data_IF_506570953604
#
_entry.id   IF_506570953604
#
_cell.length_a   1.000
_cell.length_b   1.000
_cell.length_c   1.000
_cell.angle_alpha   90.00
_cell.angle_beta   90.00
_cell.angle_gamma   90.00
#
_symmetry.space_group_name_H-M   'P 1'
#
loop_
_entity.id
_entity.type
_entity.pdbx_description
1 polymer ?
#
# COMPACT_ATOMS: atom_id res chain seq x y z
N UNK A 1 -0.59 37.61 13.83
CA UNK A 1 0.37 36.39 12.60
C UNK A 1 0.71 35.17 13.21
N UNK A 2 0.27 34.39 13.66
CA UNK A 2 0.41 33.06 13.96
C UNK A 2 1.59 32.59 13.09
N UNK A 3 2.84 32.92 12.99
CA UNK A 3 3.95 31.67 12.72
C UNK A 3 4.37 30.27 13.12
N UNK A 4 3.27 29.42 12.49
CA UNK A 4 3.64 28.29 12.97
C UNK A 4 5.19 27.60 12.82
N UNK A 5 5.55 27.33 14.01
CA UNK A 5 7.38 27.05 13.49
C UNK A 5 7.03 25.60 13.58
N UNK A 6 7.76 25.15 12.18
CA UNK A 6 7.86 23.98 12.14
C UNK A 6 6.85 22.43 12.46
N UNK A 7 6.18 22.67 11.33
CA UNK A 7 5.82 20.94 11.03
C UNK A 7 6.82 20.51 11.36
N UNK A 8 6.77 19.87 12.29
CA UNK A 8 7.70 18.58 12.40
C UNK A 8 7.34 17.54 11.16
N UNK A 9 7.84 17.66 10.15
CA UNK A 9 7.69 16.82 9.00
C UNK A 9 7.95 15.37 9.46
N UNK A 10 7.95 14.93 10.79
CA UNK A 10 8.15 13.38 11.14
C UNK A 10 7.30 12.42 11.57
N UNK A 11 5.77 13.16 11.99
CA UNK A 11 4.39 12.86 11.50
C UNK A 11 3.88 12.51 10.08
N UNK A 12 3.98 11.40 10.12
CA UNK A 12 3.56 10.76 8.72
C UNK A 12 2.04 10.97 8.60
N UNK A 13 1.38 11.53 9.49
CA UNK A 13 -0.19 11.45 8.74
C UNK A 13 -0.26 13.44 8.32
N UNK A 14 0.44 14.01 9.30
CA UNK A 14 0.37 15.80 8.52
C UNK A 14 1.70 15.67 7.39
N UNK A 15 2.43 14.57 7.14
CA UNK A 15 3.01 14.47 5.56
C UNK A 15 2.13 14.19 4.75
N UNK A 16 1.00 13.24 4.76
CA UNK A 16 0.25 12.77 3.84
C UNK A 16 -0.48 13.76 3.89
N UNK A 17 -0.74 14.71 5.05
CA UNK A 17 -1.94 15.46 4.67
C UNK A 17 -1.86 16.88 3.55
N UNK A 18 -0.70 17.10 3.09
CA UNK A 18 -0.21 17.89 2.79
C UNK A 18 0.35 17.48 0.94
N UNK A 19 0.58 16.13 1.12
CA UNK A 19 1.27 15.68 -0.11
C UNK A 19 0.32 15.83 -1.33
N UNK A 20 1.12 16.26 -2.37
CA UNK A 20 0.44 16.05 -3.78
C UNK A 20 0.04 15.19 -4.46
N UNK A 21 0.67 13.79 -4.35
CA UNK A 21 0.25 12.70 -4.21
C UNK A 21 0.38 11.54 -3.31
N UNK A 22 -1.18 11.52 -2.36
CA UNK A 22 -1.00 10.62 -1.37
C UNK A 22 -0.79 9.47 -1.59
N UNK A 23 -0.26 8.32 -1.52
CA UNK A 23 -0.43 6.96 -1.33
C UNK A 23 -1.70 6.35 -1.14
N UNK A 24 -2.41 5.72 -1.54
CA UNK A 24 -3.81 5.24 -1.07
C UNK A 24 -3.94 4.49 0.09
N UNK A 25 -2.71 4.07 0.66
CA UNK A 25 -2.69 3.27 1.85
C UNK A 25 -1.05 3.74 2.36
N UNK A 26 -1.09 3.85 3.32
CA UNK A 26 -0.22 4.39 4.34
C UNK A 26 0.42 3.23 5.36
N UNK A 27 1.47 2.44 5.36
CA UNK A 27 1.96 1.46 6.28
C UNK A 27 3.21 2.25 7.55
N UNK A 28 2.26 1.86 8.96
CA UNK A 28 2.83 2.51 9.79
C UNK A 28 3.98 1.62 10.36
N UNK A 29 5.32 1.39 10.15
CA UNK A 29 5.89 0.87 11.12
C UNK A 29 6.79 0.30 10.22
N UNK A 30 7.57 -0.60 10.74
CA UNK A 30 8.23 -1.76 9.65
C UNK A 30 7.78 -3.22 10.03
N UNK A 31 6.96 -3.45 11.02
CA UNK A 31 6.10 -4.78 10.92
C UNK A 31 4.96 -4.69 10.36
N UNK A 32 4.19 -3.46 10.11
CA UNK A 32 3.23 -3.35 8.84
C UNK A 32 3.60 -3.68 7.48
N UNK A 33 4.86 -3.04 7.40
CA UNK A 33 5.66 -3.01 5.86
C UNK A 33 5.95 -4.86 5.78
N UNK A 34 6.29 -5.65 7.00
CA UNK A 34 6.77 -7.06 7.07
C UNK A 34 5.12 -7.46 6.63
N UNK A 35 4.27 -7.49 7.66
CA UNK A 35 3.05 -8.09 7.27
C UNK A 35 2.54 -7.59 5.82
N UNK A 36 2.56 -6.60 5.60
CA UNK A 36 1.89 -6.48 3.70
C UNK A 36 3.07 -7.40 2.76
N UNK A 37 4.15 -7.24 2.80
CA UNK A 37 5.26 -7.89 2.41
C UNK A 37 4.59 -9.60 2.46
N UNK A 38 4.22 -10.09 3.35
CA UNK A 38 4.00 -11.72 3.25
C UNK A 38 2.52 -11.93 3.12
N UNK A 39 2.23 -11.30 3.12
CA UNK A 39 0.45 -11.33 2.42
C UNK A 39 0.22 -11.53 0.97
N UNK A 40 1.38 -10.49 0.65
CA UNK A 40 1.22 -10.00 -0.68
C UNK A 40 2.08 -11.40 -1.56
N UNK A 41 3.22 -11.74 -1.06
CA UNK A 41 3.64 -13.17 -1.70
C UNK A 41 3.03 -14.41 -1.51
N UNK A 42 2.32 -14.54 -0.47
CA UNK A 42 1.56 -15.67 -0.42
C UNK A 42 0.21 -15.71 -1.21
N UNK A 43 -0.49 -14.18 -1.38
CA UNK A 43 -1.44 -13.85 -2.66
C UNK A 43 -1.23 -14.41 -3.78
N UNK A 44 0.48 -13.91 -4.44
CA UNK A 44 1.20 -14.02 -5.65
C UNK A 44 1.22 -15.52 -5.79
N UNK A 45 1.76 -16.56 -5.00
CA UNK A 45 2.15 -17.72 -4.76
C UNK A 45 0.85 -18.29 -4.93
N UNK A 46 -0.63 -17.84 -4.35
CA UNK A 46 -1.76 -19.06 -4.74
C UNK A 46 -2.05 -18.63 -6.21
N UNK A 47 -2.14 -17.00 -6.69
CA UNK A 47 -2.53 -16.71 -7.87
C UNK A 47 -1.25 -17.23 -8.89
N UNK A 48 -0.63 -17.49 -8.45
CA UNK A 48 0.27 -18.44 -9.71
C UNK A 48 -0.21 -19.61 -9.58
N UNK A 49 -0.71 -20.69 -8.52
CA UNK A 49 -0.76 -22.16 -8.63
C UNK A 49 -1.96 -21.73 -9.30
N UNK A 50 -3.06 -21.00 -9.57
CA UNK A 50 -4.31 -21.11 -10.32
C UNK A 50 -4.67 -20.44 -11.35
N UNK A 51 -3.25 -19.96 -11.46
CA UNK A 51 -3.40 -18.94 -13.14
C UNK A 51 -4.14 -20.12 -14.35
N UNK A 52 -3.92 -21.20 -14.50
CA UNK A 52 -4.11 -21.58 -15.33
C UNK A 52 -5.66 -22.19 -15.78
N UNK A 53 -6.13 -22.86 -14.15
CA UNK A 53 -7.62 -22.97 -14.42
C UNK A 53 -8.19 -21.44 -14.32
N UNK A 54 -8.00 -20.39 -13.90
CA UNK A 54 -8.62 -19.12 -13.72
C UNK A 54 -8.60 -18.71 -15.31
N UNK A 55 -7.42 -18.53 -15.27
CA UNK A 55 -7.65 -18.23 -17.45
C UNK A 55 -8.41 -18.90 -18.28
N UNK A 56 -8.99 -20.11 -17.93
CA UNK A 56 -9.69 -20.95 -18.68
C UNK A 56 -11.18 -20.68 -18.73
N UNK A 57 -11.58 -19.70 -17.99
CA UNK A 57 -12.88 -19.29 -17.72
C UNK A 57 -13.26 -17.61 -18.65
N UNK A 58 -11.73 -17.73 -19.33
CA UNK A 58 -11.87 -15.54 -20.02
C UNK A 58 -13.46 -15.93 -20.70
N UNK A 59 -14.44 -15.09 -20.73
CA UNK A 59 -14.82 -14.53 -21.82
C UNK A 59 -13.80 -14.07 -22.99
N UNK A 60 -14.47 -14.64 -24.30
CA UNK A 60 -14.25 -14.18 -25.41
C UNK A 60 -14.68 -12.47 -25.87
N UNK A 61 -14.01 -11.14 -25.96
CA UNK A 61 -14.34 -10.22 -26.13
C UNK A 61 -14.36 -10.08 -27.69
#
# INVERSE_FOLDING_TARGET
>A
MRRYPLINDRTPLITLAVAQTPPLRLALGTDTLKAIAEKNAHVEAETDAWRESSSSTDFAV
#
